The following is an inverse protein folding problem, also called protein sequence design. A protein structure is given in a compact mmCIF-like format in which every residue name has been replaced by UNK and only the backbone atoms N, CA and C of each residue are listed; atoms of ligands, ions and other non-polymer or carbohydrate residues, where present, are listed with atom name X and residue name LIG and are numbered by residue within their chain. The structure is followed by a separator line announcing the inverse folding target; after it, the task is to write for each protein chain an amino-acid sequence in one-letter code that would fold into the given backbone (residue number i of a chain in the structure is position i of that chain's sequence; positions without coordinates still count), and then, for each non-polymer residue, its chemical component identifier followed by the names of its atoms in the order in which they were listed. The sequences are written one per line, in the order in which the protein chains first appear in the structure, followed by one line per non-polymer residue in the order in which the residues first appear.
data_IF_180720139509
#
_entry.id   IF_180720139509
#
_cell.length_a   1.000
_cell.length_b   1.000
_cell.length_c   1.000
_cell.angle_alpha   90.00
_cell.angle_beta   90.00
_cell.angle_gamma   90.00
#
_symmetry.space_group_name_H-M   'P 1'
#
loop_
_entity.id
_entity.type
_entity.pdbx_description
1 polymer ?
#
# COMPACT_ATOMS: atom_id res chain seq x y z
N UNK A 1 -2.45 12.75 -30.99
CA UNK A 1 -2.23 11.35 -30.49
C UNK A 1 -0.65 11.82 -29.66
N UNK A 2 -1.23 12.00 -28.27
CA UNK A 2 -0.27 12.97 -27.55
C UNK A 2 0.01 10.82 -26.26
N UNK A 3 1.52 10.75 -26.28
CA UNK A 3 2.15 9.99 -25.68
C UNK A 3 1.80 9.75 -23.83
N UNK A 4 0.65 9.04 -23.87
CA UNK A 4 0.15 9.37 -22.22
C UNK A 4 0.18 7.63 -22.03
N UNK A 5 1.23 6.84 -22.43
CA UNK A 5 1.58 6.14 -21.63
C UNK A 5 3.06 5.65 -20.68
N UNK A 6 3.72 6.97 -20.81
CA UNK A 6 4.32 7.11 -19.73
C UNK A 6 4.01 7.36 -18.02
N UNK A 7 4.05 6.35 -17.21
CA UNK A 7 3.86 6.67 -15.79
C UNK A 7 4.99 8.04 -15.61
N UNK A 8 4.07 8.84 -14.46
CA UNK A 8 4.71 9.59 -14.19
C UNK A 8 5.51 9.51 -13.41
N UNK A 9 7.51 10.16 -13.74
CA UNK A 9 8.64 9.68 -13.33
C UNK A 9 8.02 9.53 -11.42
N UNK A 10 7.04 10.15 -11.10
CA UNK A 10 6.87 9.87 -9.36
C UNK A 10 6.13 8.60 -9.09
N UNK A 11 5.35 7.41 -9.94
CA UNK A 11 5.36 6.68 -10.04
C UNK A 11 6.43 5.62 -10.67
N UNK A 12 6.76 5.94 -11.04
CA UNK A 12 8.03 4.90 -11.82
C UNK A 12 9.39 4.85 -10.19
N UNK A 13 9.37 6.14 -9.71
CA UNK A 13 9.93 5.68 -8.37
C UNK A 13 9.38 4.93 -7.62
N UNK A 14 8.07 5.02 -7.21
CA UNK A 14 7.22 4.12 -6.58
C UNK A 14 7.30 2.89 -6.98
N UNK A 15 7.53 2.32 -8.15
CA UNK A 15 7.01 0.89 -8.86
C UNK A 15 8.57 0.48 -8.55
N UNK A 16 9.61 1.35 -8.41
CA UNK A 16 11.23 0.81 -8.82
C UNK A 16 11.53 0.49 -7.30
N UNK A 17 10.98 1.22 -5.98
CA UNK A 17 10.82 1.07 -4.62
C UNK A 17 10.46 -0.38 -4.52
N UNK A 18 8.95 -0.44 -5.00
CA UNK A 18 7.89 -1.81 -4.50
C UNK A 18 9.11 -3.29 -5.26
N UNK A 19 9.48 -2.71 -6.07
CA UNK A 19 10.35 -4.23 -6.67
C UNK A 19 11.44 -4.36 -5.53
N UNK A 20 12.34 -3.37 -5.79
CA UNK A 20 13.33 -3.56 -5.07
C UNK A 20 13.24 -3.61 -3.41
N UNK A 21 12.36 -3.33 -2.80
CA UNK A 21 10.96 -4.25 -1.58
C UNK A 21 10.64 -5.81 -1.51
N UNK A 22 10.45 -6.26 -2.61
CA UNK A 22 10.27 -7.49 -2.97
C UNK A 22 11.49 -8.30 -3.35
N UNK A 23 12.56 -7.64 -3.77
CA UNK A 23 13.87 -8.62 -4.07
C UNK A 23 14.66 -8.88 -1.98
N UNK A 24 14.42 -10.35 -2.32
CA UNK A 24 15.01 -10.40 -0.75
C UNK A 24 16.10 -10.41 -0.46
N UNK A 25 17.09 -9.10 0.18
CA UNK A 25 18.37 -8.70 -0.23
C UNK A 25 18.53 -8.43 1.75
N UNK A 26 17.62 -8.50 2.27
CA UNK A 26 17.50 -7.89 3.89
C UNK A 26 18.63 -6.87 4.43
N UNK A 27 18.90 -6.16 3.15
CA UNK A 27 19.80 -4.88 2.83
C UNK A 27 18.39 -3.78 3.17
N UNK A 28 18.98 -2.76 3.64
CA UNK A 28 18.61 -1.64 3.73
C UNK A 28 18.12 -0.93 2.63
N UNK A 29 17.37 -0.30 1.76
CA UNK A 29 17.44 0.51 0.83
C UNK A 29 17.60 1.89 0.72
N UNK A 30 18.62 2.36 0.00
CA UNK A 30 19.59 3.09 -0.02
C UNK A 30 18.79 3.99 -1.16
N UNK A 31 18.58 5.23 -1.31
CA UNK A 31 18.31 6.51 -2.21
C UNK A 31 19.25 6.67 -3.43
N UNK A 32 20.30 5.87 -3.19
CA UNK A 32 21.73 5.75 -4.46
C UNK A 32 21.22 4.40 -5.18
N UNK A 33 21.03 3.39 -4.54
CA UNK A 33 20.46 2.53 -5.08
C UNK A 33 19.40 2.65 -6.14
N UNK A 34 18.25 3.23 -5.41
CA UNK A 34 16.85 3.65 -6.11
C UNK A 34 16.97 4.48 -6.78
N UNK A 35 17.85 5.55 -6.86
CA UNK A 35 18.19 5.90 -8.33
C UNK A 35 18.85 5.40 -9.29
N UNK A 36 19.82 4.78 -9.07
CA UNK A 36 20.35 3.50 -9.79
C UNK A 36 19.13 3.16 -10.84
N UNK A 37 18.38 2.49 -10.05
CA UNK A 37 17.88 1.55 -10.74
C UNK A 37 16.12 2.50 -11.29
N UNK A 38 16.16 3.39 -11.09
CA UNK A 38 15.34 4.38 -12.39
C UNK A 38 15.85 4.82 -13.13
N UNK A 39 17.76 4.46 -12.79
CA UNK A 39 18.10 4.93 -14.17
C UNK A 39 18.48 6.93 -14.46
N UNK A 40 18.29 7.51 -13.03
CA UNK A 40 18.22 9.04 -12.32
C UNK A 40 19.35 9.49 -11.12
N UNK A 41 19.96 10.28 -11.26
CA UNK A 41 20.55 10.56 -10.31
C UNK A 41 20.24 10.93 -8.80
N UNK A 42 20.87 10.72 -7.72
CA UNK A 42 19.82 11.24 -6.28
C UNK A 42 19.37 12.25 -6.16
N UNK A 43 20.13 13.55 -7.12
CA UNK A 43 19.62 14.26 -6.85
C UNK A 43 18.25 14.69 -7.50
N UNK A 44 18.09 14.07 -9.07
CA UNK A 44 16.74 13.47 -9.47
C UNK A 44 15.90 13.24 -9.20
N UNK A 45 16.01 12.50 -7.82
CA UNK A 45 15.27 11.67 -7.03
C UNK A 45 14.72 12.52 -5.98
N UNK A 46 15.44 13.59 -5.23
CA UNK A 46 15.07 14.58 -4.64
C UNK A 46 14.18 15.29 -4.71
N UNK A 47 13.91 15.62 -6.68
CA UNK A 47 12.95 16.72 -7.14
C UNK A 47 11.55 15.85 -6.65
N UNK A 48 11.77 15.15 -6.86
CA UNK A 48 10.27 13.85 -7.28
C UNK A 48 9.54 13.81 -5.60
N UNK A 49 10.60 13.52 -4.77
CA UNK A 49 10.50 12.77 -3.41
C UNK A 49 11.56 13.65 -2.37
N UNK A 50 10.40 14.49 -1.43
CA UNK A 50 11.99 15.73 -0.93
C UNK A 50 12.75 14.76 0.01
N UNK A 51 12.43 13.64 0.60
CA UNK A 51 13.03 12.49 1.62
C UNK A 51 12.53 11.13 1.33
N UNK A 52 13.28 10.52 1.23
CA UNK A 52 12.72 8.57 1.60
C UNK A 52 11.59 8.60 2.04
N UNK A 53 11.46 9.01 3.43
CA UNK A 53 10.13 9.02 3.90
C UNK A 53 8.96 9.31 3.42
N UNK A 54 9.06 10.31 2.37
CA UNK A 54 7.62 10.62 1.32
C UNK A 54 7.62 9.38 0.54
N UNK A 55 8.80 9.10 0.04
CA UNK A 55 8.78 7.57 -1.03
C UNK A 55 7.56 6.46 -0.15
N UNK A 56 8.29 6.17 0.92
CA UNK A 56 7.22 5.13 1.86
C UNK A 56 5.95 5.67 1.92
N UNK A 57 5.49 6.98 2.49
CA UNK A 57 4.48 7.90 2.53
C UNK A 57 3.52 7.42 1.12
N UNK A 58 4.44 7.81 -0.41
CA UNK A 58 3.56 7.16 -1.32
C UNK A 58 2.99 6.22 -1.87
N UNK A 59 3.68 5.02 -1.05
CA UNK A 59 3.54 3.47 -1.30
C UNK A 59 2.34 3.62 -0.28
N UNK A 60 2.68 3.95 0.70
CA UNK A 60 1.59 3.98 1.92
C UNK A 60 0.63 4.40 1.05
N UNK A 61 -0.06 5.66 0.81
CA UNK A 61 -1.23 6.33 0.24
C UNK A 61 -1.68 5.27 -1.37
N UNK A 62 -0.42 4.73 -2.34
CA UNK A 62 -1.06 3.86 -3.24
C UNK A 62 -1.98 2.77 -2.38
N UNK A 63 -0.87 1.96 -1.48
CA UNK A 63 -1.91 0.80 -1.20
C UNK A 63 -3.02 0.81 -0.43
N UNK A 64 -3.48 2.06 0.52
CA UNK A 64 -4.72 2.61 0.85
C UNK A 64 -5.85 2.97 0.08
N UNK A 65 -5.57 3.71 -0.91
CA UNK A 65 -6.35 3.91 -2.09
C UNK A 65 -6.49 2.70 -2.88
N UNK A 66 -5.88 1.40 -2.93
CA UNK A 66 -6.31 0.48 -3.82
C UNK A 66 -7.10 -0.47 -2.86
N UNK A 67 -6.97 -0.68 -1.75
CA UNK A 67 -7.86 -0.96 -0.67
C UNK A 67 -8.78 -1.38 -0.65
N UNK A 68 -8.85 0.65 0.07
CA UNK A 68 -10.57 1.01 0.44
C UNK A 68 -11.35 1.11 -1.08
N UNK A 69 -10.70 1.65 -2.08
CA UNK A 69 -11.73 1.70 -3.26
C UNK A 69 -12.37 0.32 -3.67
N UNK A 70 -11.76 -0.94 -3.38
CA UNK A 70 -11.67 -2.09 -3.66
C UNK A 70 -12.91 -2.69 -2.37
N UNK A 71 -13.04 -2.35 -1.27
CA UNK A 71 -13.85 -2.29 -0.20
C UNK A 71 -14.85 -1.89 -0.44
N UNK A 72 -14.72 -0.50 -0.53
CA UNK A 72 -16.45 0.21 -1.11
C UNK A 72 -17.32 -0.43 -1.94
N UNK A 73 -16.90 -1.15 -3.41
CA UNK A 73 -17.05 -1.80 -4.20
C UNK A 73 -17.95 -2.63 -3.30
N UNK A 74 -17.35 -3.70 -2.76
CA UNK A 74 -17.30 -4.93 -2.30
C UNK A 74 -19.26 -4.45 -0.68
N UNK A 75 -18.66 -3.09 -0.57
CA UNK A 75 -19.94 -3.29 0.49
C UNK A 75 -21.19 -2.55 -0.17
N UNK A 76 -20.84 -2.10 -1.14
CA UNK A 76 -22.06 -1.30 -2.13
C UNK A 76 -22.54 -2.90 -2.85
N UNK A 77 -21.79 -3.63 -3.69
CA UNK A 77 -22.28 -4.80 -4.54
C UNK A 77 -22.55 -6.05 -3.47
N UNK A 78 -22.29 -6.51 -3.01
CA UNK A 78 -23.00 -7.78 -1.91
C UNK A 78 -23.66 -7.30 -0.79
N UNK A 79 -24.22 -7.86 -0.96
CA UNK A 79 -25.94 -7.19 0.42
C UNK A 79 -25.00 -8.35 1.58
N UNK A 80 -24.57 -10.00 1.69
CA UNK A 80 -24.59 -10.46 2.46
C UNK A 80 -23.40 -10.16 3.47
N UNK A 81 -23.18 -10.38 4.76
CA UNK A 81 -22.58 -9.66 5.41
C UNK A 81 -21.43 -10.79 5.58
N UNK A 82 -22.02 -12.00 5.48
CA UNK A 82 -20.64 -13.18 5.87
C UNK A 82 -19.73 -13.41 4.37
N UNK A 83 -20.53 -13.00 3.71
CA UNK A 83 -19.62 -12.45 1.91
C UNK A 83 -18.68 -11.87 1.92
N UNK A 84 -19.01 -10.86 2.30
CA UNK A 84 -18.79 -9.48 1.98
C UNK A 84 -16.99 -9.81 2.98
N UNK A 85 -17.24 -10.08 4.34
CA UNK A 85 -16.37 -10.26 4.99
C UNK A 85 -15.18 -11.04 4.75
N UNK A 86 -15.80 -12.59 4.11
CA UNK A 86 -15.02 -13.19 3.52
C UNK A 86 -14.02 -12.77 1.99
N UNK A 87 -15.03 -11.70 1.59
CA UNK A 87 -14.51 -10.85 0.16
C UNK A 87 -13.35 -9.78 0.70
N UNK A 88 -13.46 -9.09 1.57
CA UNK A 88 -12.61 -8.23 1.88
C UNK A 88 -11.27 -8.70 2.49
N UNK A 89 -11.49 -10.06 3.22
CA UNK A 89 -10.30 -10.91 3.62
C UNK A 89 -9.74 -11.24 2.82
N UNK A 90 -10.13 -12.20 1.58
CA UNK A 90 -9.65 -12.63 0.26
C UNK A 90 -8.67 -11.42 -0.62
N UNK A 91 -9.34 -10.33 -0.78
CA UNK A 91 -9.12 -8.75 -0.99
C UNK A 91 -7.30 -8.62 -0.55
N UNK A 92 -7.51 -8.97 0.63
CA UNK A 92 -6.44 -8.58 1.43
C UNK A 92 -5.25 -9.54 1.57
N UNK A 93 -5.46 -10.74 1.33
CA UNK A 93 -4.40 -11.76 1.46
C UNK A 93 -3.91 -11.72 -0.22
N UNK A 94 -4.94 -11.44 -1.50
CA UNK A 94 -4.82 -11.60 -2.94
C UNK A 94 -3.66 -10.32 -3.34
N UNK A 95 -4.07 -8.81 -2.69
CA UNK A 95 -3.32 -8.24 -2.33
C UNK A 95 -1.74 -8.10 -2.15
N UNK A 96 -1.48 -9.04 -0.75
CA UNK A 96 -0.09 -9.25 -0.30
C UNK A 96 0.24 -10.11 -1.20
N UNK A 97 -0.36 -11.37 -1.53
CA UNK A 97 0.08 -12.11 -2.80
C UNK A 97 0.55 -11.18 -4.20
N UNK A 98 0.11 -10.52 -4.71
CA UNK A 98 0.28 -10.20 -6.11
C UNK A 98 1.19 -9.09 -5.56
N UNK A 99 1.38 -7.99 -4.85
CA UNK A 99 2.22 -7.37 -4.62
C UNK A 99 3.38 -7.25 -3.27
N UNK A 100 4.26 -8.37 -3.26
CA UNK A 100 5.24 -8.62 -2.31
C UNK A 100 5.78 -7.71 -1.99
N UNK A 101 6.31 -7.10 -2.06
CA UNK A 101 6.87 -5.73 -1.88
C UNK A 101 6.19 -4.31 -1.08
N UNK A 102 4.90 -4.24 -1.63
CA UNK A 102 3.72 -3.10 -0.83
C UNK A 102 3.37 -4.44 0.45
N UNK A 103 3.24 -5.26 0.68
CA UNK A 103 2.99 -6.03 1.38
C UNK A 103 4.04 -6.52 2.90
N UNK A 104 5.35 -6.19 2.62
CA UNK A 104 6.37 -5.92 2.99
C UNK A 104 6.52 -4.76 4.06
N UNK A 105 5.77 -3.76 3.28
CA UNK A 105 5.41 -2.20 4.12
C UNK A 105 4.41 -2.57 4.91
N UNK A 106 3.32 -3.18 4.53
CA UNK A 106 2.11 -3.53 5.83
C UNK A 106 2.91 -4.66 7.05
N UNK A 107 3.68 -5.53 6.48
CA UNK A 107 4.52 -5.92 7.75
C UNK A 107 5.31 -4.81 8.65
N UNK A 108 5.52 -4.11 7.93
CA UNK A 108 6.58 -3.14 8.96
C UNK A 108 8.49 -3.32 9.58
N UNK A 109 8.53 -3.92 8.92
CA UNK A 109 9.71 -4.52 9.12
C UNK A 109 10.64 -3.82 8.35
N UNK A 110 10.09 -3.39 7.15
CA UNK A 110 10.71 -2.21 6.31
C UNK A 110 11.22 -1.21 6.36
N UNK A 111 9.86 -0.71 7.51
CA UNK A 111 10.13 0.73 8.19
C UNK A 111 10.93 0.76 9.56
N UNK A 112 11.62 -0.20 10.03
CA UNK A 112 12.90 -0.48 10.74
C UNK A 112 13.63 0.44 10.45
N UNK A 113 13.93 1.41 11.19
CA UNK A 113 15.22 2.93 11.20
C UNK A 113 15.07 3.81 10.07
N UNK A 114 12.96 4.02 9.90
CA UNK A 114 12.50 5.06 9.04
C UNK A 114 11.56 5.53 10.32
N UNK A 115 11.09 6.56 10.02
CA UNK A 115 10.33 7.39 10.26
C UNK A 115 9.04 6.62 11.25
N UNK A 116 9.22 7.06 12.67
CA UNK A 116 8.56 6.67 13.20
C UNK A 116 6.37 6.72 12.73
N UNK A 117 6.18 7.82 12.36
CA UNK A 117 5.22 8.23 11.81
C UNK A 117 4.85 6.84 10.46
N UNK A 118 5.70 6.69 10.39
CA UNK A 118 5.49 5.65 8.69
C UNK A 118 4.46 4.15 9.38
N UNK A 119 5.24 3.65 10.30
CA UNK A 119 4.60 2.91 11.71
C UNK A 119 3.39 2.83 11.66
N UNK A 120 3.00 4.23 12.44
CA UNK A 120 1.70 4.94 12.86
C UNK A 120 0.48 4.60 11.60
N UNK A 121 1.21 5.20 10.59
CA UNK A 121 0.33 4.96 9.69
C UNK A 121 0.03 3.63 8.99
N UNK A 122 0.97 2.84 8.75
CA UNK A 122 0.24 1.25 8.85
C UNK A 122 -0.31 0.95 9.86
N UNK A 123 -0.47 1.20 11.05
CA UNK A 123 -1.00 0.78 12.14
C UNK A 123 -2.65 1.50 12.07
N UNK A 124 -2.87 2.37 11.85
CA UNK A 124 -3.94 3.06 11.10
C UNK A 124 -4.72 2.92 10.08
N UNK A 125 -4.36 1.99 9.10
CA UNK A 125 -4.55 1.45 8.16
C UNK A 125 -5.19 0.15 8.62
N UNK A 126 -4.50 -0.70 9.56
CA UNK A 126 -5.47 -2.11 9.70
C UNK A 126 -6.47 -1.36 11.13
N UNK A 127 -6.32 -0.35 11.87
CA UNK A 127 -7.26 0.04 12.35
C UNK A 127 -8.69 0.48 11.99
N UNK A 128 -8.18 1.12 10.66
CA UNK A 128 -9.25 1.20 9.88
C UNK A 128 -10.52 -0.41 9.22
N UNK A 129 -9.21 -1.20 8.24
CA UNK A 129 -9.65 -2.44 8.08
C UNK A 129 -10.50 -2.79 8.97
N UNK A 130 -10.25 -3.51 10.21
CA UNK A 130 -10.26 -3.65 11.72
C UNK A 130 -12.23 -3.25 11.70
N UNK A 131 -11.88 -2.10 11.88
CA UNK A 131 -13.38 -1.08 11.91
C UNK A 131 -14.16 -1.36 10.90
N UNK A 132 -14.03 -1.28 9.74
CA UNK A 132 -15.06 -1.74 8.61
C UNK A 132 -15.44 -3.05 8.79
N UNK A 133 -14.42 -4.23 8.82
CA UNK A 133 -15.19 -5.60 9.16
C UNK A 133 -16.18 -5.85 10.65
N UNK A 134 -15.88 -4.70 11.81
CA UNK A 134 -16.80 -4.67 12.86
C UNK A 134 -18.34 -3.84 12.22
N UNK A 135 -17.87 -3.14 11.70
CA UNK A 135 -19.05 -2.25 11.60
C UNK A 135 -19.99 -3.27 10.34
N UNK A 136 -19.80 -3.92 9.43
CA UNK A 136 -20.15 -5.16 8.54
C UNK A 136 -20.93 -6.19 9.47
N UNK A 137 -20.20 -6.35 10.50
CA UNK A 137 -20.91 -7.46 11.37
C UNK A 137 -22.14 -6.87 12.06
N UNK A 138 -21.60 -5.88 12.79
CA UNK A 138 -22.80 -5.21 13.82
C UNK A 138 -23.60 -4.80 12.77
N UNK A 139 -23.56 -4.61 11.41
CA UNK A 139 -25.03 -4.01 10.94
C UNK A 139 -26.13 -5.13 10.45
N UNK A 140 -25.28 -6.43 10.45
CA UNK A 140 -25.71 -8.23 10.43
C UNK A 140 -26.79 -8.39 11.29
N UNK A 141 -26.52 -7.85 12.67
CA UNK A 141 -26.59 -8.38 13.68
C UNK A 141 -27.44 -7.95 14.38
N UNK A 142 -28.12 -6.23 13.71
CA UNK A 142 -29.27 -5.37 13.79
C UNK A 142 -30.04 -5.64 12.91
N UNK A 143 -30.32 -6.38 11.79
CA UNK A 143 -30.85 -7.08 10.66
C UNK A 143 -31.84 -8.17 10.77
N UNK A 144 -30.93 -9.01 11.85
CA UNK A 144 -31.23 -10.02 11.72
C UNK A 144 -31.40 -10.81 13.07
N UNK A 145 -31.45 -9.90 14.03
CA UNK A 145 -32.03 -9.47 15.47
C UNK A 145 -33.47 -8.56 15.56
#
# INVERSE_FOLDING_TARGET
MSDDRKPRRREQILQALAIMLEEDSGKRITTAALARQVGVSEAALYRHFPSKARMFEGLIDFIEESIFARITRILDDIPDATTRCGTILSLLLGFAEKNPGLARVLGGDVLTGETARLRQRVHQLFERLETQLKQVLREAELREG
#
